data_IF_309937837935
#
_entry.id   IF_309937837935
#
_cell.length_a   1.000
_cell.length_b   1.000
_cell.length_c   1.000
_cell.angle_alpha   90.00
_cell.angle_beta   90.00
_cell.angle_gamma   90.00
#
_symmetry.space_group_name_H-M   'P 1'
#
loop_
_entity.id
_entity.type
_entity.pdbx_description
1 polymer ?
#
# COMPACT_ATOMS: atom_id res chain seq x y z
N UNK A 1 2.98 -8.09 -2.17
CA UNK A 1 2.17 -7.50 -0.87
C UNK A 1 1.13 -6.41 -0.84
N UNK A 2 1.47 -4.95 -0.88
CA UNK A 2 0.78 -4.02 -0.75
C UNK A 2 -0.53 -3.86 -1.63
N UNK A 3 0.42 -4.28 -3.39
CA UNK A 3 -0.59 -4.47 -4.76
C UNK A 3 -1.79 -5.85 -4.48
N UNK A 4 -1.09 -6.50 -3.34
CA UNK A 4 -2.60 -7.75 -3.27
C UNK A 4 -3.83 -7.08 -1.93
N UNK A 5 -3.61 -5.93 -1.84
CA UNK A 5 -5.01 -5.29 -0.71
C UNK A 5 -4.03 -5.64 0.70
N UNK A 6 -3.32 -6.22 0.79
CA UNK A 6 -2.96 -6.07 2.52
C UNK A 6 -2.85 -4.63 3.11
N UNK A 7 -3.15 -4.88 4.58
CA UNK A 7 -3.03 -3.83 5.35
C UNK A 7 -1.62 -3.64 5.61
N UNK A 8 -1.09 -1.92 5.55
CA UNK A 8 0.07 -1.91 5.66
C UNK A 8 0.69 -2.37 6.98
N UNK A 9 -0.52 -2.17 8.12
CA UNK A 9 0.52 -2.24 9.44
C UNK A 9 -0.15 -3.64 9.89
N UNK A 10 -0.72 -4.84 9.11
CA UNK A 10 -0.20 -6.15 9.27
C UNK A 10 0.54 -6.56 8.72
N UNK A 11 1.47 -5.86 8.22
CA UNK A 11 2.40 -6.35 7.23
C UNK A 11 3.24 -5.85 8.33
N UNK A 12 3.49 -4.37 9.16
CA UNK A 12 4.58 -3.55 9.88
C UNK A 12 4.60 -4.78 10.61
N UNK A 13 3.59 -5.51 11.20
CA UNK A 13 3.95 -6.14 12.35
C UNK A 13 4.20 -7.82 12.40
N UNK A 14 3.92 -8.58 11.11
CA UNK A 14 4.24 -9.69 10.70
C UNK A 14 5.60 -9.57 10.34
N UNK A 15 6.76 -7.99 9.69
CA UNK A 15 7.63 -7.79 9.66
C UNK A 15 8.86 -7.18 10.77
N UNK A 16 7.96 -7.33 11.62
CA UNK A 16 8.53 -6.58 13.37
C UNK A 16 9.44 -4.94 12.73
N UNK A 17 8.71 -4.50 11.43
CA UNK A 17 9.12 -3.14 11.34
C UNK A 17 8.47 -2.11 13.12
N UNK A 18 9.84 -1.50 13.54
CA UNK A 18 9.73 -0.82 14.57
C UNK A 18 9.01 0.69 13.80
N UNK A 19 9.44 1.17 12.76
CA UNK A 19 8.94 2.33 11.92
C UNK A 19 7.85 1.69 10.65
N UNK A 20 7.48 2.51 10.13
CA UNK A 20 6.15 2.24 9.20
C UNK A 20 6.37 2.70 8.19
N UNK A 21 7.74 3.50 7.84
CA UNK A 21 8.31 4.03 6.79
C UNK A 21 9.34 3.05 6.25
N UNK A 22 9.49 1.93 6.84
CA UNK A 22 10.40 0.86 6.46
C UNK A 22 9.53 0.01 5.81
N UNK A 23 8.32 -0.27 6.39
CA UNK A 23 7.47 -1.12 5.54
C UNK A 23 6.77 -0.76 3.81
N UNK A 24 6.51 0.52 4.21
CA UNK A 24 6.24 1.60 2.87
C UNK A 24 6.80 1.52 2.13
N UNK A 25 8.45 2.11 2.76
CA UNK A 25 9.61 1.47 1.36
C UNK A 25 9.27 0.74 0.53
N UNK A 26 9.51 -0.37 1.30
CA UNK A 26 9.87 -1.45 0.79
C UNK A 26 8.91 -2.12 -0.22
N UNK A 27 7.52 -1.65 0.39
CA UNK A 27 6.31 -2.76 0.09
C UNK A 27 5.55 -1.67 -0.90
N UNK A 28 5.31 -0.47 -0.74
CA UNK A 28 4.57 0.60 -1.64
C UNK A 28 5.09 0.91 -2.40
N UNK A 29 5.97 0.24 -3.92
CA UNK A 29 6.59 0.96 -5.01
C UNK A 29 5.37 1.12 -5.81
N UNK A 30 4.85 1.79 -6.03
CA UNK A 30 3.31 2.18 -6.59
C UNK A 30 4.19 3.31 -7.48
N UNK A 31 3.67 3.32 -8.85
CA UNK A 31 4.29 3.85 -10.01
C UNK A 31 2.53 4.95 -10.40
N UNK A 32 3.03 5.50 -11.14
CA UNK A 32 1.48 7.06 -11.36
C UNK A 32 0.58 6.09 -12.14
N UNK A 33 0.85 4.64 -12.52
CA UNK A 33 -0.35 4.18 -12.97
C UNK A 33 -1.11 3.82 -11.97
N UNK A 34 -0.47 2.86 -10.84
CA UNK A 34 -1.33 2.25 -10.10
C UNK A 34 -2.04 3.48 -9.22
N UNK A 35 -1.64 4.64 -9.79
CA UNK A 35 -2.52 5.89 -8.75
C UNK A 35 -3.66 6.64 -9.08
N UNK A 36 -3.00 6.70 -10.41
CA UNK A 36 -4.62 7.06 -11.81
C UNK A 36 -5.68 5.75 -11.21
N UNK A 37 -5.19 4.17 -11.24
CA UNK A 37 -6.46 3.51 -11.26
C UNK A 37 -7.15 3.44 -10.12
N UNK A 38 -6.38 3.57 -8.93
CA UNK A 38 -6.68 3.68 -7.66
C UNK A 38 -8.20 4.98 -7.36
N UNK A 39 -7.58 5.66 -8.01
CA UNK A 39 -8.10 7.20 -7.99
C UNK A 39 -9.40 6.77 -8.93
N UNK A 40 -9.72 6.14 -10.37
CA UNK A 40 -10.65 5.60 -10.89
C UNK A 40 -11.57 4.81 -9.83
N UNK A 41 -10.86 4.04 -9.19
CA UNK A 41 -11.56 2.52 -8.26
C UNK A 41 -12.54 3.86 -7.41
N UNK A 42 -12.08 4.69 -6.72
CA UNK A 42 -12.74 5.37 -5.44
C UNK A 42 -13.86 6.46 -6.43
N UNK A 43 -13.40 6.82 -7.56
CA UNK A 43 -14.30 7.79 -7.93
C UNK A 43 -15.63 6.96 -8.58
N UNK A 44 -15.77 5.83 -8.85
CA UNK A 44 -16.56 5.21 -9.09
C UNK A 44 -17.47 4.38 -8.04
N UNK A 45 -16.95 4.81 -6.59
CA UNK A 45 -17.81 4.43 -5.37
C UNK A 45 -18.37 5.54 -4.90
N UNK A 46 -17.85 6.35 -5.28
CA UNK A 46 -18.64 7.86 -4.82
C UNK A 46 -20.25 7.88 -5.83
#
# INVERSE_FOLDING_TARGET
MAKAGMNPKALQYLMGHSDIGVTLNVYTHLGLIDAKEEMNRIAKLA
#
